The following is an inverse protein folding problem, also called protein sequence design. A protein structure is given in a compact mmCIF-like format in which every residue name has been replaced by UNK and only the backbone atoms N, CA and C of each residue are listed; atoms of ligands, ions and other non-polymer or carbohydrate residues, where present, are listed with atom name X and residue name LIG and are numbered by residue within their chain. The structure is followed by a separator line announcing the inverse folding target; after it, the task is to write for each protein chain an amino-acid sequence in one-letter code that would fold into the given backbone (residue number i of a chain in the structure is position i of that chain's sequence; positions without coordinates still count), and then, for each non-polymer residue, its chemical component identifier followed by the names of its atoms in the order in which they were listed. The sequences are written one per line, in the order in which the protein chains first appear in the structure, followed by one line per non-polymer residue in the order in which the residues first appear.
data_IF_403553633859
#
_entry.id   IF_403553633859
#
_cell.length_a   1.000
_cell.length_b   1.000
_cell.length_c   1.000
_cell.angle_alpha   90.00
_cell.angle_beta   90.00
_cell.angle_gamma   90.00
#
_symmetry.space_group_name_H-M   'P 1'
#
loop_
_entity.id
_entity.type
_entity.pdbx_description
1 polymer ?
#
# COMPACT_ATOMS: atom_id res chain seq x y z
N UNK A 1 30.73 4.11 -23.43
CA UNK A 1 30.46 5.01 -24.27
C UNK A 1 29.25 5.27 -24.54
N UNK A 2 28.55 3.90 -25.21
CA UNK A 2 27.64 3.80 -25.77
C UNK A 2 25.86 3.42 -24.89
N UNK A 3 25.99 3.36 -23.74
CA UNK A 3 24.85 3.72 -23.04
C UNK A 3 24.75 5.42 -22.37
N UNK A 4 25.18 6.01 -22.61
CA UNK A 4 24.89 7.25 -22.72
C UNK A 4 24.50 8.25 -24.03
N UNK A 5 25.05 7.55 -25.25
CA UNK A 5 24.54 7.63 -26.22
C UNK A 5 23.24 7.31 -26.76
N UNK A 6 23.10 5.67 -26.31
CA UNK A 6 21.86 5.29 -26.35
C UNK A 6 20.52 6.10 -25.88
N UNK A 7 20.60 6.26 -24.13
CA UNK A 7 20.02 7.14 -23.70
C UNK A 7 19.82 8.70 -24.06
N UNK A 8 20.92 9.06 -24.57
CA UNK A 8 20.57 10.73 -25.05
C UNK A 8 19.57 10.74 -26.71
N UNK A 9 20.04 9.70 -27.29
CA UNK A 9 19.46 9.19 -28.80
C UNK A 9 17.92 8.97 -28.63
N UNK A 10 17.78 7.81 -27.53
CA UNK A 10 16.15 7.35 -27.38
C UNK A 10 15.83 8.87 -26.56
N UNK A 11 16.02 9.72 -25.78
CA UNK A 11 15.11 10.48 -25.68
C UNK A 11 14.44 11.98 -26.48
N UNK A 12 15.59 11.77 -27.92
CA UNK A 12 14.84 12.76 -28.94
C UNK A 12 14.67 12.17 -29.77
N UNK A 13 14.15 10.73 -29.50
CA UNK A 13 12.59 10.10 -30.45
C UNK A 13 11.19 10.13 -29.88
N UNK A 14 11.65 10.50 -28.69
CA UNK A 14 9.96 9.98 -27.63
C UNK A 14 8.94 11.47 -27.89
N UNK A 15 9.62 12.52 -28.63
CA UNK A 15 8.37 13.56 -28.63
C UNK A 15 7.84 13.64 -30.03
N UNK A 16 7.96 12.60 -30.77
CA UNK A 16 7.26 12.37 -31.84
C UNK A 16 5.90 11.63 -32.34
N UNK A 17 5.59 10.98 -31.32
CA UNK A 17 4.51 10.40 -31.34
C UNK A 17 3.08 10.32 -30.59
N UNK A 18 2.87 11.70 -31.39
CA UNK A 18 1.33 12.34 -30.68
C UNK A 18 0.25 11.55 -31.97
N UNK A 19 -1.04 10.81 -31.57
CA UNK A 19 -1.61 10.21 -31.84
C UNK A 19 -2.00 8.90 -32.65
N UNK A 20 -2.10 7.85 -32.63
CA UNK A 20 -2.84 7.11 -32.65
C UNK A 20 -4.05 6.33 -31.58
N UNK A 21 -5.42 6.28 -31.71
CA UNK A 21 -6.07 5.09 -31.15
C UNK A 21 -6.05 4.60 -29.70
N UNK A 22 -6.94 4.58 -28.69
CA UNK A 22 -8.67 4.18 -28.61
C UNK A 22 -7.83 2.24 -27.51
N UNK A 23 -8.22 2.37 -26.57
CA UNK A 23 -8.94 1.10 -25.91
C UNK A 23 -7.94 0.33 -25.57
N UNK A 24 -7.22 0.32 -23.95
CA UNK A 24 -7.40 -0.74 -23.14
C UNK A 24 -6.11 -0.15 -22.06
N UNK A 25 -6.69 0.04 -20.89
CA UNK A 25 -6.10 0.94 -19.92
C UNK A 25 -5.74 -0.64 -19.17
N UNK A 26 -4.99 -1.35 -19.46
CA UNK A 26 -4.19 -2.34 -18.96
C UNK A 26 -3.47 -1.56 -17.63
N UNK A 27 -3.63 -1.97 -16.52
CA UNK A 27 -2.91 -1.58 -15.34
C UNK A 27 -1.53 -1.82 -15.61
N UNK A 28 -0.86 -1.46 -16.76
CA UNK A 28 0.77 -1.93 -16.87
C UNK A 28 1.24 -0.80 -15.67
N UNK A 29 2.59 -0.62 -14.66
CA UNK A 29 2.76 -0.09 -13.72
C UNK A 29 4.07 0.18 -14.25
N UNK A 30 3.97 1.14 -15.72
CA UNK A 30 4.91 1.85 -16.25
C UNK A 30 4.40 3.20 -16.74
N UNK A 31 3.90 3.66 -16.55
CA UNK A 31 3.55 5.24 -16.82
C UNK A 31 4.49 5.95 -15.88
N UNK A 32 5.71 5.90 -16.33
CA UNK A 32 6.65 7.07 -15.56
C UNK A 32 6.67 8.58 -16.35
N UNK A 33 5.17 8.92 -15.28
CA UNK A 33 5.09 10.50 -15.70
C UNK A 33 6.57 10.96 -15.08
N UNK A 34 6.63 11.86 -16.10
CA UNK A 34 7.81 12.73 -16.31
C UNK A 34 8.16 13.51 -14.84
N UNK A 35 8.58 13.34 -13.64
CA UNK A 35 8.64 14.09 -12.16
C UNK A 35 7.65 13.44 -11.69
N UNK A 36 7.23 12.13 -11.17
CA UNK A 36 7.05 10.89 -10.37
C UNK A 36 6.81 11.95 -9.42
N UNK A 37 5.53 12.23 -8.25
CA UNK A 37 5.71 13.13 -6.64
C UNK A 37 7.19 12.06 -6.21
N UNK A 38 7.38 10.62 -6.05
CA UNK A 38 8.27 10.12 -5.42
C UNK A 38 8.93 10.90 -5.64
N UNK A 39 9.89 11.13 -7.07
CA UNK A 39 11.97 11.95 -7.58
C UNK A 39 12.01 13.30 -6.76
N UNK A 40 10.31 13.91 -6.86
CA UNK A 40 10.31 14.86 -6.27
C UNK A 40 10.68 15.07 -4.86
N UNK A 41 10.26 14.08 -3.92
CA UNK A 41 10.68 13.95 -2.29
C UNK A 41 12.15 12.93 -2.39
N UNK A 42 12.79 12.58 -3.73
CA UNK A 42 14.09 12.23 -3.41
C UNK A 42 15.17 12.89 -3.47
N UNK A 43 14.93 14.10 -4.33
CA UNK A 43 16.09 15.36 -4.21
C UNK A 43 16.18 16.22 -3.06
N UNK A 44 16.14 15.91 -2.01
CA UNK A 44 16.79 16.18 -0.86
C UNK A 44 18.34 16.33 0.17
N UNK A 45 19.18 15.97 -0.95
CA UNK A 45 20.71 15.73 -0.73
C UNK A 45 21.05 17.23 -1.03
N UNK A 46 20.93 17.82 -0.40
CA UNK A 46 21.61 18.88 0.09
C UNK A 46 21.47 20.04 1.65
N UNK A 47 22.52 20.06 2.28
CA UNK A 47 22.70 20.87 3.52
C UNK A 47 21.20 20.85 4.18
N UNK A 48 20.10 21.14 4.33
CA UNK A 48 18.86 21.43 4.71
C UNK A 48 18.93 22.04 5.81
N UNK A 49 18.65 23.26 5.73
CA UNK A 49 18.64 24.76 6.68
C UNK A 49 16.97 24.48 7.13
N UNK A 50 17.21 23.48 8.62
CA UNK A 50 15.92 23.05 9.29
C UNK A 50 15.12 24.02 10.00
N UNK A 51 13.91 24.31 9.71
CA UNK A 51 12.88 25.07 9.93
C UNK A 51 13.06 25.37 11.29
N UNK A 52 12.80 26.65 12.21
CA UNK A 52 13.16 26.09 13.67
C UNK A 52 11.52 25.95 14.59
N UNK A 53 11.56 25.18 15.06
CA UNK A 53 10.24 24.43 15.49
C UNK A 53 9.88 25.57 15.82
N UNK A 54 9.52 26.78 16.67
CA UNK A 54 8.75 27.63 17.20
C UNK A 54 8.08 28.19 15.54
N UNK A 55 8.39 28.17 14.92
CA UNK A 55 8.16 28.73 13.48
C UNK A 55 7.26 28.03 12.60
N UNK A 56 7.91 26.50 12.83
CA UNK A 56 6.86 25.34 12.54
C UNK A 56 5.51 25.13 12.83
N UNK A 57 5.49 25.77 14.53
CA UNK A 57 4.16 25.05 14.64
C UNK A 57 3.47 26.09 14.56
N UNK A 58 3.96 27.75 14.36
CA UNK A 58 3.35 29.25 14.03
C UNK A 58 2.63 29.07 12.49
N UNK A 59 3.76 28.24 11.70
CA UNK A 59 3.21 27.97 10.17
C UNK A 59 1.91 27.06 10.45
N UNK A 60 1.99 26.05 10.82
CA UNK A 60 0.71 25.49 11.05
C UNK A 60 -0.48 25.52 11.25
N UNK A 61 0.04 26.07 12.42
CA UNK A 61 -1.65 27.17 13.46
C UNK A 61 -1.74 28.48 12.00
N UNK A 62 -1.06 28.74 11.63
CA UNK A 62 -1.51 30.14 10.67
C UNK A 62 -2.18 29.09 9.38
N UNK A 63 -1.83 28.45 8.92
CA UNK A 63 -2.34 27.41 7.83
C UNK A 63 -3.87 27.09 7.54
N UNK A 64 -4.03 25.99 9.66
CA UNK A 64 -5.10 25.49 9.95
C UNK A 64 -5.88 26.66 9.79
N UNK A 65 -5.78 28.38 10.70
CA UNK A 65 -6.89 29.05 10.84
C UNK A 65 -7.39 29.88 9.44
N UNK A 66 -6.55 30.39 8.60
CA UNK A 66 -6.44 31.32 7.86
C UNK A 66 -7.01 30.89 5.93
N UNK A 67 -5.99 29.46 5.53
CA UNK A 67 -6.20 28.68 4.68
C UNK A 67 -6.89 27.72 4.42
N UNK A 68 -8.15 28.01 3.43
CA UNK A 68 -9.18 27.33 3.15
C UNK A 68 -9.80 26.32 1.91
N UNK A 69 -8.31 25.60 1.29
CA UNK A 69 -8.79 25.65 -0.17
C UNK A 69 -9.93 25.11 -0.33
N UNK A 70 -10.22 25.52 -2.23
CA UNK A 70 -11.14 25.02 -2.79
C UNK A 70 -10.51 24.35 -3.48
N UNK A 71 -11.40 23.12 -4.41
CA UNK A 71 -10.83 22.58 -5.40
C UNK A 71 -11.24 23.33 -6.97
N UNK A 72 -9.65 22.80 -7.45
CA UNK A 72 -10.57 23.28 -9.35
C UNK A 72 -11.16 22.68 -9.92
N UNK A 73 -12.15 23.14 -10.64
CA UNK A 73 -12.57 21.70 -11.48
C UNK A 73 -11.95 20.90 -12.48
N UNK A 74 -10.95 21.23 -12.76
CA UNK A 74 -9.71 20.49 -13.02
C UNK A 74 -9.35 19.28 -12.33
N UNK A 75 -9.08 19.76 -11.05
CA UNK A 75 -8.78 18.74 -10.01
C UNK A 75 -10.02 17.81 -9.34
N UNK A 76 -11.33 18.76 -9.26
CA UNK A 76 -12.50 17.29 -9.28
C UNK A 76 -12.75 16.65 -10.61
N UNK A 77 -12.41 16.89 -11.54
CA UNK A 77 -12.45 15.78 -12.64
C UNK A 77 -11.20 14.51 -12.48
N UNK A 78 -10.36 15.20 -12.15
CA UNK A 78 -9.40 13.64 -12.23
C UNK A 78 -9.52 12.86 -11.12
N UNK A 79 -9.93 13.60 -9.65
CA UNK A 79 -10.09 13.05 -8.34
C UNK A 79 -11.34 11.65 -9.42
N UNK A 80 -12.46 12.04 -9.52
CA UNK A 80 -13.53 11.25 -10.00
C UNK A 80 -13.21 10.26 -10.90
N UNK A 81 -12.72 10.73 -11.94
CA UNK A 81 -12.32 9.55 -13.10
C UNK A 81 -11.40 8.96 -12.52
N UNK A 82 -10.28 9.31 -11.26
CA UNK A 82 -9.68 8.13 -10.67
C UNK A 82 -10.83 7.29 -9.68
N UNK A 83 -11.54 7.79 -8.91
CA UNK A 83 -12.62 7.25 -8.35
C UNK A 83 -13.25 5.94 -8.91
N UNK A 84 -13.94 6.10 -10.19
CA UNK A 84 -14.37 5.26 -10.98
C UNK A 84 -13.98 4.31 -11.40
N UNK A 85 -12.49 4.58 -12.16
CA UNK A 85 -11.86 3.44 -12.65
C UNK A 85 -11.46 2.35 -11.23
N UNK A 86 -11.32 3.02 -10.19
CA UNK A 86 -10.90 2.18 -8.71
C UNK A 86 -12.20 1.31 -8.57
N UNK A 87 -13.35 1.87 -8.63
CA UNK A 87 -14.77 1.23 -8.29
C UNK A 87 -14.77 0.48 -9.12
N UNK A 88 -14.45 0.29 -10.35
CA UNK A 88 -14.82 -0.61 -11.31
C UNK A 88 -13.61 -1.80 -11.26
N UNK A 89 -12.54 -1.68 -10.78
CA UNK A 89 -11.85 -2.70 -10.93
C UNK A 89 -11.91 -3.78 -9.32
N UNK A 90 -12.26 -3.07 -8.16
CA UNK A 90 -12.68 -3.55 -7.31
C UNK A 90 -13.96 -3.85 -7.30
N UNK A 91 -14.78 -4.17 -8.42
CA UNK A 91 -16.28 -5.23 -8.46
C UNK A 91 -16.01 -6.10 -8.84
N UNK A 92 -15.03 -7.04 -8.83
CA UNK A 92 -14.86 -8.19 -9.62
C UNK A 92 -14.21 -9.12 -8.53
N UNK A 93 -14.19 -8.57 -7.08
CA UNK A 93 -12.94 -9.60 -6.32
C UNK A 93 -13.52 -9.62 -4.51
N UNK A 94 -13.76 -10.54 -3.81
CA UNK A 94 -14.04 -10.51 -2.66
C UNK A 94 -12.68 -9.59 -1.93
N UNK A 95 -12.64 -8.09 -2.42
CA UNK A 95 -11.55 -6.84 -1.88
C UNK A 95 -12.81 -5.97 -1.17
N UNK A 96 -12.42 -5.40 -0.01
CA UNK A 96 -13.31 -4.10 0.67
C UNK A 96 -13.79 -2.92 -0.69
N UNK A 97 -15.61 -3.24 -0.70
CA UNK A 97 -16.10 -2.22 -1.54
C UNK A 97 -15.51 -0.94 -1.11
N UNK A 98 -15.11 -0.18 -2.77
CA UNK A 98 -14.65 1.22 -2.51
C UNK A 98 -16.22 2.22 -2.07
N UNK A 99 -15.70 2.67 -0.95
CA UNK A 99 -17.09 3.27 -0.28
C UNK A 99 -16.75 4.98 -0.82
N UNK A 100 -17.87 5.81 -0.86
CA UNK A 100 -17.77 7.74 -0.84
C UNK A 100 -16.94 7.94 0.08
N UNK A 101 -16.43 7.64 1.13
CA UNK A 101 -15.73 7.60 2.46
C UNK A 101 -14.01 7.95 1.44
N UNK A 102 -13.56 7.11 0.78
CA UNK A 102 -12.30 7.17 -0.29
C UNK A 102 -12.77 8.16 -1.09
N UNK A 103 -13.61 8.33 -2.03
CA UNK A 103 -13.59 9.89 -2.15
C UNK A 103 -13.71 11.13 -1.51
N UNK A 104 -14.10 11.39 -0.38
CA UNK A 104 -14.11 12.08 0.24
C UNK A 104 -12.16 12.12 1.00
N UNK A 105 -11.80 11.46 1.03
CA UNK A 105 -10.97 11.50 1.90
C UNK A 105 -9.82 11.64 1.16
N UNK A 106 -9.89 11.64 -0.47
CA UNK A 106 -8.90 11.83 -1.73
C UNK A 106 -9.20 13.78 -1.78
N UNK A 107 -10.34 13.82 -1.69
CA UNK A 107 -10.62 15.38 -1.38
C UNK A 107 -9.66 15.85 -0.58
N UNK A 108 -10.09 15.63 0.90
CA UNK A 108 -9.17 15.81 1.89
C UNK A 108 -7.72 16.27 1.97
N UNK A 109 -7.44 15.40 0.94
CA UNK A 109 -5.90 15.11 1.02
C UNK A 109 -5.60 15.88 -0.02
N UNK A 110 -5.99 16.25 -1.21
CA UNK A 110 -5.61 17.37 -2.22
C UNK A 110 -6.10 18.64 -1.65
N UNK A 111 -6.78 18.88 -0.69
CA UNK A 111 -6.58 20.64 0.29
C UNK A 111 -5.98 19.99 1.05
N UNK A 112 -5.25 19.09 1.72
CA UNK A 112 -4.33 19.19 2.69
C UNK A 112 -3.14 19.42 1.74
N UNK A 113 -2.88 19.33 0.49
CA UNK A 113 -1.68 19.42 0.00
C UNK A 113 -1.67 21.32 -0.39
N UNK A 114 -2.27 21.39 -0.88
CA UNK A 114 -2.47 23.11 -1.52
C UNK A 114 -2.55 23.96 -0.06
N UNK A 115 -3.02 23.22 1.18
CA UNK A 115 -3.11 24.28 2.17
C UNK A 115 -1.44 24.45 2.85
N UNK A 116 -0.80 23.03 2.52
CA UNK A 116 1.00 23.12 3.19
C UNK A 116 1.16 24.19 2.46
N UNK A 117 1.25 24.45 1.37
CA UNK A 117 1.81 25.57 0.46
C UNK A 117 0.71 27.21 0.29
N UNK A 118 0.00 27.00 1.23
CA UNK A 118 -0.70 27.93 1.64
C UNK A 118 -1.76 28.67 0.79
N UNK A 119 -1.94 28.04 -0.50
CA UNK A 119 -2.59 27.94 -1.65
C UNK A 119 -4.32 27.46 -1.41
N UNK A 120 -5.36 28.97 -1.56
CA UNK A 120 -6.70 28.50 -1.24
C UNK A 120 -7.01 27.84 -2.77
N UNK A 121 -5.96 27.52 -3.58
CA UNK A 121 -6.92 26.66 -4.60
C UNK A 121 -6.00 25.62 -4.73
N UNK A 122 -7.00 24.12 -4.63
CA UNK A 122 -6.21 22.94 -4.87
C UNK A 122 -6.45 22.49 -6.49
N UNK A 123 -5.03 22.68 -7.28
CA UNK A 123 -5.03 22.49 -8.66
C UNK A 123 -5.18 21.24 -9.14
N UNK A 124 -4.59 21.35 -10.17
CA UNK A 124 -4.56 19.49 -10.98
C UNK A 124 -3.13 18.59 -10.32
N UNK A 125 -2.23 19.40 -10.52
CA UNK A 125 -1.30 18.77 -9.64
C UNK A 125 -1.33 17.68 -8.84
N UNK A 126 -1.68 18.69 -7.25
CA UNK A 126 -2.14 18.52 -6.18
C UNK A 126 -2.78 16.73 -6.31
N UNK A 127 -4.02 16.82 -7.34
CA UNK A 127 -4.85 16.24 -7.04
C UNK A 127 -3.82 14.79 -7.82
N UNK A 128 -2.79 14.71 -8.77
CA UNK A 128 -2.12 13.87 -9.35
C UNK A 128 -1.18 13.11 -8.40
N UNK A 129 -0.54 13.92 -7.66
CA UNK A 129 0.35 13.70 -6.25
C UNK A 129 -0.74 12.68 -4.98
N UNK A 130 -1.70 12.95 -4.87
CA UNK A 130 -2.45 12.73 -3.74
C UNK A 130 -3.17 11.18 -4.67
N UNK A 131 -3.68 10.95 -5.66
CA UNK A 131 -3.58 9.74 -6.20
C UNK A 131 -2.18 8.70 -6.67
N UNK A 132 -1.22 9.42 -6.88
CA UNK A 132 0.15 8.73 -6.92
C UNK A 132 0.13 8.06 -5.55
N UNK A 133 0.41 9.30 -4.04
CA UNK A 133 0.02 8.80 -2.80
C UNK A 133 -0.49 7.51 -2.63
N UNK A 134 -2.12 7.57 -3.31
CA UNK A 134 -2.90 6.63 -2.56
C UNK A 134 -3.07 5.24 -3.49
N UNK A 135 -2.15 5.47 -4.57
CA UNK A 135 -1.25 4.12 -6.06
C UNK A 135 -0.77 3.19 -5.03
N UNK A 136 0.83 4.39 -4.31
CA UNK A 136 1.48 3.43 -3.23
C UNK A 136 0.71 3.07 -2.46
N UNK A 137 -0.09 3.73 -1.62
CA UNK A 137 -0.49 2.94 0.10
C UNK A 137 -1.74 1.85 -0.53
N UNK A 138 -2.25 1.33 -1.71
CA UNK A 138 -2.59 0.62 -2.24
C UNK A 138 -2.33 -0.33 -2.74
N UNK A 139 -0.73 0.14 -3.46
CA UNK A 139 0.24 -0.94 -3.86
C UNK A 139 0.44 -1.79 -2.70
N UNK A 140 1.00 -1.04 -1.75
CA UNK A 140 1.63 -1.60 0.14
C UNK A 140 0.58 -2.73 0.30
N UNK A 141 -0.65 -2.36 0.31
CA UNK A 141 -1.76 -3.13 0.52
C UNK A 141 -2.02 -4.19 -0.06
N UNK A 142 -1.73 -4.43 -1.62
CA UNK A 142 -1.92 -5.26 -2.58
C UNK A 142 -0.92 -6.30 -3.33
N UNK A 143 0.54 -5.76 -2.96
CA UNK A 143 1.66 -6.54 -3.42
C UNK A 143 1.94 -7.66 -2.41
N UNK A 144 2.46 -8.84 -3.08
CA UNK A 144 3.38 -10.04 -2.32
C UNK A 144 4.67 -9.14 -2.23
N UNK A 145 5.56 -9.63 -1.47
CA UNK A 145 6.71 -9.90 -1.18
C UNK A 145 7.59 -10.06 -2.36
N UNK A 146 6.56 -10.45 -3.42
CA UNK A 146 7.83 -10.82 -5.20
C UNK A 146 6.82 -9.66 -5.75
N UNK A 147 6.40 -8.36 -5.28
CA UNK A 147 5.70 -7.65 -6.21
C UNK A 147 4.32 -7.32 -7.42
N UNK A 148 4.00 -9.01 -6.82
CA UNK A 148 3.22 -9.07 -8.02
C UNK A 148 2.05 -8.63 -7.21
N UNK A 149 1.12 -7.75 -7.72
CA UNK A 149 -0.61 -7.26 -7.01
C UNK A 149 -1.19 -8.52 -6.86
N UNK A 150 -0.95 -9.18 -5.58
CA UNK A 150 -2.24 -9.93 -4.65
C UNK A 150 -3.46 -9.29 -4.39
N UNK A 151 -4.73 -9.21 -5.45
CA UNK A 151 -5.61 -8.82 -5.02
C UNK A 151 -6.67 -9.31 -3.71
N UNK A 152 -5.82 -10.71 -3.04
CA UNK A 152 -6.06 -10.98 -1.56
C UNK A 152 -5.48 -10.48 -0.23
N UNK A 153 -4.29 -9.14 -0.63
CA UNK A 153 -4.22 -8.79 0.32
C UNK A 153 -4.93 -7.53 1.24
N UNK A 154 -5.72 -6.50 0.21
CA UNK A 154 -6.34 -6.35 1.16
C UNK A 154 -7.21 -7.06 2.55
N UNK A 155 -7.17 -8.61 2.36
CA UNK A 155 -7.47 -9.08 3.47
C UNK A 155 -6.34 -9.03 4.75
N UNK A 156 -6.14 -7.62 5.02
CA UNK A 156 -5.79 -7.12 6.56
C UNK A 156 -7.07 -7.14 7.35
N UNK A 157 -7.85 -7.61 6.65
CA UNK A 157 -9.34 -8.10 7.09
C UNK A 157 -9.63 -9.49 6.48
N UNK A 158 -8.48 -10.77 7.13
CA UNK A 158 -8.65 -12.20 6.60
C UNK A 158 -9.98 -12.40 5.56
N UNK A 159 -10.14 -12.94 4.38
CA UNK A 159 -10.64 -13.55 4.23
C UNK A 159 -11.46 -14.65 4.77
N UNK A 160 -12.74 -14.90 5.19
CA UNK A 160 -12.93 -15.69 6.37
C UNK A 160 -12.75 -16.98 6.38
N UNK A 161 -12.32 -17.52 4.93
CA UNK A 161 -11.60 -18.70 4.79
C UNK A 161 -10.23 -18.93 5.20
N UNK A 162 -9.35 -18.12 4.73
CA UNK A 162 -8.30 -17.52 5.45
C UNK A 162 -7.95 -17.42 7.00
N UNK A 163 -9.11 -16.58 7.15
CA UNK A 163 -8.68 -16.32 8.75
C UNK A 163 -8.75 -17.67 9.53
N UNK A 164 -10.25 -18.58 9.07
CA UNK A 164 -10.60 -19.76 9.86
C UNK A 164 -9.36 -20.46 9.50
N UNK A 165 -8.64 -20.63 8.34
CA UNK A 165 -7.63 -21.61 8.53
C UNK A 165 -6.50 -21.13 9.09
N UNK A 166 -5.89 -19.95 9.64
CA UNK A 166 -5.12 -19.27 10.47
C UNK A 166 -5.34 -19.71 12.20
N UNK A 167 -7.05 -19.56 12.42
CA UNK A 167 -7.47 -19.51 13.72
C UNK A 167 -7.94 -21.27 13.98
N UNK A 168 -8.00 -22.41 12.68
CA UNK A 168 -7.76 -23.68 12.90
C UNK A 168 -6.45 -24.32 13.50
N UNK A 169 -5.68 -23.63 12.60
CA UNK A 169 -3.62 -23.61 12.71
C UNK A 169 -4.02 -23.49 14.80
N UNK A 170 -4.11 -22.23 15.14
CA UNK A 170 -3.71 -21.72 15.90
C UNK A 170 -4.59 -22.61 17.13
N UNK A 171 -5.81 -23.01 16.76
CA UNK A 171 -6.81 -24.04 17.49
C UNK A 171 -5.73 -25.85 17.70
N UNK A 172 -5.01 -26.02 16.57
CA UNK A 172 -4.58 -27.63 16.49
C UNK A 172 -3.18 -27.41 17.36
N UNK A 173 -2.32 -26.13 17.32
CA UNK A 173 -1.35 -26.02 17.97
C UNK A 173 -1.59 -25.75 19.23
N UNK A 174 -2.31 -25.32 19.83
CA UNK A 174 -2.90 -25.40 21.12
C UNK A 174 -3.27 -26.48 22.00
N UNK A 175 -4.35 -27.16 20.98
CA UNK A 175 -4.53 -29.04 21.46
C UNK A 175 -3.84 -29.44 21.41
N UNK A 176 -2.52 -29.47 20.48
CA UNK A 176 -0.53 -30.48 21.10
C UNK A 176 -0.35 -30.03 21.84
N UNK A 177 -0.34 -28.70 22.55
CA UNK A 177 0.71 -27.81 23.33
C UNK A 177 -0.07 -28.47 24.68
N UNK A 178 -1.37 -28.66 24.57
CA UNK A 178 -1.99 -29.13 26.03
C UNK A 178 -1.94 -30.40 25.80
N UNK A 179 -1.71 -31.34 25.13
CA UNK A 179 -1.42 -32.87 24.91
C UNK A 179 -0.47 -33.44 25.63
N UNK A 180 0.80 -32.16 24.96
CA UNK A 180 2.46 -32.53 25.19
C UNK A 180 3.04 -32.02 26.25
N UNK A 181 2.32 -31.12 26.82
CA UNK A 181 2.94 -30.07 28.10
C UNK A 181 3.77 -29.46 26.98
N UNK A 182 3.95 -28.89 25.82
CA UNK A 182 5.17 -28.45 25.58
C UNK A 182 4.92 -27.36 24.36
N UNK A 183 5.60 -25.90 25.01
CA UNK A 183 5.41 -24.82 24.40
C UNK A 183 6.11 -24.17 23.17
N UNK A 184 6.96 -25.05 23.04
CA UNK A 184 8.12 -24.70 21.86
C UNK A 184 7.98 -25.88 20.53
N UNK A 185 7.62 -25.52 19.57
CA UNK A 185 7.59 -26.35 17.86
C UNK A 185 8.44 -26.06 17.14
N UNK A 186 9.30 -27.15 16.51
CA UNK A 186 9.65 -27.08 14.76
C UNK A 186 9.04 -26.64 14.29
N UNK A 187 9.44 -25.87 12.89
CA UNK A 187 8.77 -25.63 11.92
C UNK A 187 8.54 -26.82 10.98
N UNK A 188 8.92 -27.96 11.41
CA UNK A 188 8.90 -28.98 10.63
C UNK A 188 7.45 -29.69 11.20
N UNK A 189 7.23 -29.51 12.58
CA UNK A 189 6.16 -30.33 13.15
C UNK A 189 4.78 -29.17 13.01
N UNK A 190 4.75 -27.84 12.66
CA UNK A 190 3.80 -26.73 12.16
C UNK A 190 3.24 -27.17 11.22
N UNK A 191 4.17 -27.36 10.55
CA UNK A 191 4.20 -27.59 8.70
C UNK A 191 3.39 -29.27 8.39
N UNK A 192 3.88 -29.93 9.21
CA UNK A 192 2.68 -31.38 9.25
C UNK A 192 0.84 -31.01 10.08
N UNK A 193 1.35 -30.39 10.99
CA UNK A 193 -0.61 -29.43 11.27
C UNK A 193 -0.71 -29.09 10.18
N UNK A 194 -0.47 -28.21 9.75
CA UNK A 194 -0.95 -27.47 8.56
C UNK A 194 -1.28 -28.25 7.53
N UNK A 195 -0.59 -29.16 7.06
CA UNK A 195 -0.63 -30.13 6.13
C UNK A 195 -1.80 -31.16 6.20
N UNK A 196 -2.44 -31.26 7.04
CA UNK A 196 -3.15 -32.32 8.03
C UNK A 196 -4.79 -31.15 7.94
N UNK A 197 -4.81 -29.75 7.70
CA UNK A 197 -5.70 -28.86 7.16
C UNK A 197 -5.60 -28.64 5.92
N UNK A 198 -4.87 -29.61 4.92
CA UNK A 198 -4.99 -29.28 3.45
C UNK A 198 -4.65 -27.83 3.24
N UNK A 199 -3.74 -27.35 4.03
CA UNK A 199 -2.93 -25.82 3.90
C UNK A 199 -1.91 -25.68 2.77
N UNK A 200 -2.00 -25.16 1.73
CA UNK A 200 -0.76 -24.96 0.59
C UNK A 200 0.58 -24.40 1.30
N UNK A 201 1.69 -24.90 0.91
CA UNK A 201 2.91 -24.73 1.57
C UNK A 201 3.28 -23.55 1.25
N UNK A 202 3.41 -22.37 0.69
CA UNK A 202 2.88 -21.09 0.80
C UNK A 202 2.51 -20.20 1.50
N UNK A 203 1.06 -20.59 1.68
CA UNK A 203 -0.12 -19.93 2.52
C UNK A 203 0.02 -20.64 3.98
N UNK A 204 1.78 -21.38 4.20
CA UNK A 204 1.85 -21.56 5.47
C UNK A 204 2.60 -20.65 6.22
N UNK A 205 3.83 -20.22 5.09
CA UNK A 205 4.80 -19.74 5.97
C UNK A 205 4.06 -18.01 6.32
N UNK A 206 2.98 -17.77 5.61
CA UNK A 206 2.04 -16.40 5.72
C UNK A 206 1.55 -16.30 6.98
N UNK A 207 1.19 -17.84 7.19
CA UNK A 207 -0.18 -18.01 8.27
C UNK A 207 0.85 -18.02 9.06
N UNK A 208 2.30 -18.40 9.36
CA UNK A 208 3.26 -18.51 10.69
C UNK A 208 3.63 -17.12 10.66
N UNK A 209 3.94 -16.08 9.75
CA UNK A 209 4.04 -15.13 9.80
C UNK A 209 2.94 -13.96 10.60
N UNK A 210 2.31 -14.32 10.07
CA UNK A 210 0.71 -13.66 10.71
C UNK A 210 0.57 -13.51 12.21
N UNK A 211 0.74 -15.15 12.61
CA UNK A 211 0.73 -15.68 13.94
C UNK A 211 1.89 -14.99 14.58
N UNK A 212 2.98 -15.29 14.11
CA UNK A 212 4.47 -14.44 14.58
C UNK A 212 3.92 -12.92 15.19
N UNK A 213 3.66 -11.82 14.08
CA UNK A 213 3.36 -10.65 14.07
C UNK A 213 2.25 -10.35 15.16
N UNK A 214 0.98 -11.25 15.37
CA UNK A 214 -0.03 -11.34 16.49
C UNK A 214 0.38 -11.69 17.81
N UNK A 215 1.15 -12.19 17.59
CA UNK A 215 1.92 -12.58 18.80
C UNK A 215 1.22 -13.69 19.97
N UNK A 216 0.51 -14.29 18.76
CA UNK A 216 0.04 -16.00 19.57
C UNK A 216 1.33 -17.26 19.33
N UNK A 217 2.42 -16.67 18.45
CA UNK A 217 3.58 -17.62 18.43
C UNK A 217 4.81 -16.10 18.49
N UNK A 218 6.21 -16.96 19.15
CA UNK A 218 6.97 -16.15 18.54
C UNK A 218 8.22 -16.99 18.23
N UNK A 219 8.81 -16.63 16.84
CA UNK A 219 9.99 -16.78 16.38
C UNK A 219 11.17 -16.55 17.61
N UNK A 220 11.28 -17.98 18.35
CA UNK A 220 12.77 -17.85 18.56
C UNK A 220 14.08 -18.30 18.26
N UNK A 221 14.40 -18.51 16.66
CA UNK A 221 15.63 -18.50 16.28
C UNK A 221 15.96 -20.09 16.29
N UNK A 222 16.25 -20.58 14.80
CA UNK A 222 16.55 -21.65 14.84
C UNK A 222 15.25 -22.97 13.87
N UNK A 223 14.68 -22.38 13.54
CA UNK A 223 13.32 -22.64 12.63
C UNK A 223 13.00 -23.54 14.20
N UNK A 224 12.26 -22.50 15.14
CA UNK A 224 11.44 -22.40 16.29
C UNK A 224 10.40 -21.95 16.72
N UNK A 225 9.19 -21.80 17.08
CA UNK A 225 7.98 -21.36 17.52
C UNK A 225 7.60 -21.57 18.99
N UNK A 226 7.50 -20.26 19.73
CA UNK A 226 7.14 -20.61 20.79
C UNK A 226 5.60 -20.31 20.75
N UNK A 227 4.85 -20.82 21.38
CA UNK A 227 3.71 -20.25 22.12
C UNK A 227 3.49 -19.55 23.03
N UNK A 228 3.24 -18.36 22.65
CA UNK A 228 2.77 -16.99 24.13
C UNK A 228 1.67 -17.26 24.41
N UNK A 229 0.17 -16.96 23.65
CA UNK A 229 -0.89 -17.03 24.06
C UNK A 229 -1.58 -17.82 24.09
N UNK A 230 -2.38 -18.02 25.35
CA UNK A 230 -3.25 -18.97 24.90
C UNK A 230 -4.90 -18.39 24.77
N UNK A 231 -5.51 -18.85 24.00
CA UNK A 231 -6.87 -18.29 23.56
C UNK A 231 -7.70 -19.22 24.62
#
# INVERSE_FOLDING_TARGET
MDLLLSRHVLSLHKANKIKRNLNETTFDGSEIEENSFRERLRNTDENIDHLPHTLFRKYIAYAQKYVKPYLSDEAKEIIKEFYLSLRKQFKTGDCTPITTRQLNSLIRLTQARAKVELREEATRDDAKDVIELMRFSLVDVFTDSSGVLDKTRSQIGTGMSTKNQVMRLLTLIQRKSDAEAKSVFKTSELKELSEQLGMEKTKFYQALQTLNIQGFILNKGQNQYQLVTAI
#
